data_IF_063280157419
#
_entry.id   IF_063280157419
#
_cell.length_a   1.000
_cell.length_b   1.000
_cell.length_c   1.000
_cell.angle_alpha   90.00
_cell.angle_beta   90.00
_cell.angle_gamma   90.00
#
_symmetry.space_group_name_H-M   'P 1'
#
loop_
_entity.id
_entity.type
_entity.pdbx_description
1 polymer ?
#
# COMPACT_ATOMS: atom_id res chain seq x y z
N UNK A 1 -17.58 -3.61 -20.77
CA UNK A 1 -16.96 -1.87 -20.71
C UNK A 1 -16.34 -1.64 -22.04
N UNK A 2 -16.31 -0.36 -22.37
CA UNK A 2 -15.82 -0.28 -23.77
C UNK A 2 -14.08 -0.06 -22.78
N UNK A 3 -12.84 -0.10 -24.10
CA UNK A 3 -11.67 -0.73 -23.67
C UNK A 3 -11.39 0.61 -23.30
N UNK A 4 -12.11 2.16 -23.78
CA UNK A 4 -11.35 3.33 -23.54
C UNK A 4 -11.75 3.15 -22.22
N UNK A 5 -12.90 3.06 -21.38
CA UNK A 5 -13.54 2.64 -20.21
C UNK A 5 -12.91 2.27 -18.61
N UNK A 6 -12.22 1.47 -19.40
CA UNK A 6 -11.46 0.10 -18.59
C UNK A 6 -10.44 0.96 -18.22
N UNK A 7 -9.45 1.78 -19.51
CA UNK A 7 -8.11 1.78 -19.58
C UNK A 7 -8.24 3.44 -18.36
N UNK A 8 -9.28 4.17 -18.46
CA UNK A 8 -9.42 5.49 -17.63
C UNK A 8 -9.39 5.14 -15.90
N UNK A 9 -10.25 3.82 -16.16
CA UNK A 9 -10.70 3.22 -14.65
C UNK A 9 -9.18 2.70 -13.60
N UNK A 10 -8.91 2.15 -14.18
CA UNK A 10 -7.59 1.29 -14.39
C UNK A 10 -6.34 2.80 -13.86
N UNK A 11 -6.26 3.68 -14.65
CA UNK A 11 -5.49 4.40 -14.39
C UNK A 11 -5.65 5.22 -13.08
N UNK A 12 -7.16 5.41 -13.00
CA UNK A 12 -7.59 6.80 -12.02
C UNK A 12 -7.13 6.08 -10.80
N UNK A 13 -7.28 4.49 -10.19
CA UNK A 13 -7.33 3.76 -9.22
C UNK A 13 -5.47 3.99 -8.72
N UNK A 14 -5.36 3.66 -10.22
CA UNK A 14 -3.39 3.04 -9.58
C UNK A 14 -2.79 4.16 -9.57
N UNK A 15 -3.15 5.70 -9.91
CA UNK A 15 -2.01 6.91 -9.93
C UNK A 15 -2.80 7.01 -8.20
N UNK A 16 -4.15 7.23 -7.83
CA UNK A 16 -4.76 6.96 -6.30
C UNK A 16 -4.20 6.37 -5.59
N UNK A 17 -4.00 4.49 -6.03
CA UNK A 17 -3.39 3.98 -5.10
C UNK A 17 -1.92 4.28 -4.96
N UNK A 18 -1.43 3.98 -5.97
CA UNK A 18 0.46 4.34 -5.84
C UNK A 18 0.37 6.19 -5.40
N UNK A 19 -0.09 7.27 -5.26
CA UNK A 19 0.11 8.13 -4.51
C UNK A 19 -0.11 7.73 -2.66
N UNK A 20 -1.18 7.49 -2.25
CA UNK A 20 -1.32 7.37 -1.24
C UNK A 20 -0.60 6.00 -0.93
N UNK A 21 -0.05 5.30 -1.09
CA UNK A 21 1.17 4.32 -1.00
C UNK A 21 2.52 5.22 -0.65
N UNK A 22 3.01 6.12 -1.44
CA UNK A 22 4.34 6.76 -1.40
C UNK A 22 4.05 8.12 -0.51
N UNK A 23 2.77 8.43 -0.20
CA UNK A 23 2.62 9.56 0.52
C UNK A 23 2.62 8.54 2.57
N UNK A 24 2.64 7.50 2.21
CA UNK A 24 2.85 6.66 3.18
C UNK A 24 4.34 6.38 4.04
N UNK A 25 4.76 6.65 2.29
CA UNK A 25 5.98 5.46 2.58
C UNK A 25 7.39 6.68 3.23
N UNK A 26 7.24 7.47 2.31
CA UNK A 26 8.29 8.91 2.28
C UNK A 26 8.57 9.15 3.96
N UNK A 27 7.67 9.27 4.59
CA UNK A 27 7.97 9.53 6.63
C UNK A 27 8.76 8.62 7.33
N UNK A 28 8.94 7.42 6.44
CA UNK A 28 9.44 5.89 6.78
C UNK A 28 11.06 5.91 6.26
N UNK A 29 11.34 6.58 5.35
CA UNK A 29 12.76 6.50 4.74
C UNK A 29 14.26 6.89 5.48
N UNK A 30 13.72 8.00 6.22
CA UNK A 30 14.76 8.38 6.99
C UNK A 30 13.36 8.41 8.29
N UNK A 31 13.26 7.82 9.07
CA UNK A 31 11.93 7.59 10.56
C UNK A 31 12.24 8.70 11.33
N UNK A 32 11.48 9.77 10.91
CA UNK A 32 11.47 10.72 11.77
C UNK A 32 11.37 10.29 13.44
N UNK A 33 11.59 11.38 14.71
CA UNK A 33 11.32 11.03 16.49
C UNK A 33 10.33 10.51 16.53
N UNK A 34 9.09 11.35 15.77
CA UNK A 34 7.80 10.84 15.86
C UNK A 34 7.43 9.47 15.13
N UNK A 35 8.04 8.79 13.96
CA UNK A 35 7.42 7.61 13.50
C UNK A 35 8.31 6.84 14.30
N UNK A 36 9.25 6.77 14.72
CA UNK A 36 10.04 5.67 15.79
C UNK A 36 9.54 5.60 17.16
N UNK A 37 9.21 6.88 17.80
CA UNK A 37 8.29 6.88 19.05
C UNK A 37 6.94 6.04 18.85
N UNK A 38 6.16 6.41 17.64
CA UNK A 38 4.67 5.94 17.56
C UNK A 38 5.23 4.02 17.00
N UNK A 39 6.04 3.78 15.97
CA UNK A 39 6.11 2.45 15.31
C UNK A 39 7.28 1.72 16.44
N UNK A 40 8.28 2.26 16.99
CA UNK A 40 9.25 1.57 17.53
C UNK A 40 8.90 1.70 18.98
N UNK A 41 8.62 2.27 19.68
CA UNK A 41 8.23 2.85 21.14
C UNK A 41 6.98 2.49 21.51
N UNK A 42 6.02 2.42 20.43
CA UNK A 42 4.96 2.03 20.91
C UNK A 42 4.60 0.97 20.44
N UNK A 43 4.68 0.30 19.15
CA UNK A 43 4.68 -1.39 18.57
C UNK A 43 5.46 -2.30 18.53
N UNK A 44 6.67 -1.70 19.20
CA UNK A 44 7.86 -2.66 19.03
C UNK A 44 8.68 -3.02 17.74
N UNK A 45 8.39 -2.44 16.99
CA UNK A 45 9.11 -2.44 15.54
C UNK A 45 10.63 -2.04 15.40
N UNK A 46 11.25 -3.15 15.11
CA UNK A 46 12.82 -2.49 14.91
C UNK A 46 13.02 -0.84 13.70
N UNK A 47 13.89 -0.39 14.25
CA UNK A 47 13.98 0.98 13.22
C UNK A 47 14.28 0.91 11.63
N UNK A 48 15.06 -0.38 11.63
CA UNK A 48 15.48 -0.51 10.45
C UNK A 48 14.31 -0.86 9.81
N UNK A 49 13.54 -1.77 9.88
CA UNK A 49 12.42 -2.62 9.67
C UNK A 49 11.26 -1.15 8.97
N UNK A 50 11.00 -0.43 9.66
CA UNK A 50 10.22 1.14 9.35
C UNK A 50 11.00 1.56 8.16
N UNK A 51 12.30 1.79 8.15
CA UNK A 51 13.21 2.10 7.30
C UNK A 51 12.68 1.00 5.88
N UNK A 52 12.96 -0.30 6.12
CA UNK A 52 13.13 -1.54 5.35
C UNK A 52 11.31 -1.23 4.29
N UNK A 53 10.72 -1.43 4.97
CA UNK A 53 9.44 -1.59 4.52
C UNK A 53 9.19 -0.36 3.84
N UNK A 54 8.94 1.03 4.06
CA UNK A 54 9.09 2.23 3.77
C UNK A 54 9.48 2.14 1.68
N UNK A 55 10.68 1.67 2.26
CA UNK A 55 11.45 1.48 0.52
C UNK A 55 10.77 0.59 -0.51
N UNK A 56 10.33 -0.62 0.45
CA UNK A 56 9.49 -1.73 -0.10
C UNK A 56 8.58 -1.50 -1.31
N UNK A 57 7.71 -0.25 0.26
CA UNK A 57 6.44 0.61 -0.53
C UNK A 57 6.72 0.96 -1.87
N UNK A 58 7.35 2.12 -1.85
CA UNK A 58 8.14 2.97 -3.08
C UNK A 58 8.04 2.25 -4.16
N UNK A 59 9.07 1.11 -4.11
CA UNK A 59 9.41 0.30 -5.15
C UNK A 59 7.82 -0.07 -6.11
N UNK A 60 6.83 -0.46 -5.03
CA UNK A 60 5.87 -1.66 -5.17
C UNK A 60 5.32 -0.31 -5.85
N UNK A 61 5.47 0.83 -5.55
CA UNK A 61 4.44 1.35 -5.92
C UNK A 61 4.82 2.00 -7.50
N UNK A 62 5.78 2.43 -7.06
CA UNK A 62 6.25 2.84 -8.58
C UNK A 62 6.25 1.40 -9.62
N UNK A 63 6.59 0.21 -9.60
CA UNK A 63 5.91 -0.97 -10.41
C UNK A 63 4.39 -0.99 -11.09
N UNK A 64 4.03 -0.45 -10.19
CA UNK A 64 2.43 -0.68 -10.22
C UNK A 64 1.78 0.37 -11.41
N UNK A 65 2.84 1.46 -11.30
CA UNK A 65 3.03 2.66 -12.05
C UNK A 65 3.68 2.26 -13.37
N UNK A 66 4.93 1.84 -13.77
CA UNK A 66 5.18 1.15 -15.04
C UNK A 66 4.57 0.29 -15.91
N UNK A 67 4.26 0.38 -17.06
CA UNK A 67 3.56 -0.15 -18.19
C UNK A 67 4.46 -1.76 -18.39
N UNK A 68 3.88 -2.51 -18.88
CA UNK A 68 4.65 -4.10 -18.97
C UNK A 68 5.32 -4.98 -18.47
N UNK A 69 5.35 -4.31 -16.75
CA UNK A 69 6.27 -5.10 -16.05
C UNK A 69 4.68 -6.46 -15.32
N UNK A 70 4.31 -7.22 -16.15
CA UNK A 70 3.29 -8.53 -15.61
C UNK A 70 3.64 -8.96 -14.34
N UNK A 71 4.92 -9.67 -13.71
CA UNK A 71 4.98 -10.61 -12.49
C UNK A 71 5.45 -9.74 -11.75
N UNK A 72 6.31 -8.73 -11.85
CA UNK A 72 6.59 -7.82 -11.04
C UNK A 72 5.49 -6.78 -10.43
N UNK A 73 4.61 -6.24 -11.12
CA UNK A 73 3.48 -6.01 -11.16
C UNK A 73 2.44 -7.35 -10.31
N UNK A 74 2.35 -8.00 -10.64
CA UNK A 74 1.78 -9.14 -9.60
C UNK A 74 2.03 -9.02 -8.08
N UNK A 75 3.35 -9.22 -7.89
CA UNK A 75 3.99 -8.99 -6.81
C UNK A 75 4.04 -7.70 -6.20
N UNK A 76 3.77 -6.49 -6.85
CA UNK A 76 3.91 -5.50 -6.05
C UNK A 76 2.42 -4.93 -5.38
N UNK A 77 1.41 -5.78 -6.04
CA UNK A 77 -0.18 -5.33 -5.88
C UNK A 77 -0.31 -6.71 -4.29
N UNK A 78 0.52 -7.36 -4.40
CA UNK A 78 0.66 -8.14 -3.60
C UNK A 78 1.32 -7.96 -1.81
N UNK A 79 2.08 -7.22 -2.08
CA UNK A 79 2.89 -6.68 -1.25
C UNK A 79 2.57 -5.24 -0.40
N UNK A 80 1.91 -4.97 -1.91
CA UNK A 80 1.09 -3.42 -1.31
C UNK A 80 -0.25 -3.70 -0.29
N UNK A 81 -0.92 -5.03 -0.82
CA UNK A 81 -1.68 -5.22 -0.24
C UNK A 81 -1.84 -6.03 1.36
N UNK A 82 -0.67 -6.93 1.46
CA UNK A 82 -0.17 -7.25 2.62
C UNK A 82 0.41 -6.11 3.97
N UNK A 83 1.12 -5.22 3.30
CA UNK A 83 1.59 -4.14 3.75
C UNK A 83 0.40 -3.03 4.15
N UNK A 84 -0.79 -2.96 3.56
CA UNK A 84 -1.50 -1.98 4.60
C UNK A 84 -2.48 -3.19 5.15
N UNK A 85 -2.83 -4.54 5.18
CA UNK A 85 -3.23 -5.86 5.69
C UNK A 85 -2.86 -5.99 7.35
N UNK A 86 -1.03 -5.60 7.15
CA UNK A 86 -0.03 -5.71 7.97
C UNK A 86 -0.19 -4.53 9.48
N UNK A 87 -0.42 -3.35 8.30
CA UNK A 87 -0.34 -1.94 9.26
C UNK A 87 -1.77 -2.10 9.48
N UNK A 88 -2.71 -2.44 9.43
CA UNK A 88 -4.24 -2.38 10.35
C UNK A 88 -4.02 -3.62 11.45
N UNK A 89 -3.15 -4.85 11.67
CA UNK A 89 -3.53 -5.98 12.25
C UNK A 89 -2.34 -5.58 13.41
N UNK A 90 -1.45 -4.84 12.95
CA UNK A 90 -0.84 -4.49 14.12
C UNK A 90 -1.01 -3.34 14.89
N UNK A 91 -1.60 -2.17 13.81
CA UNK A 91 -2.31 -1.31 14.92
C UNK A 91 -3.61 -1.77 16.35
N UNK A 92 -4.15 -2.84 15.90
CA UNK A 92 -5.20 -3.55 16.68
C UNK A 92 -4.17 -4.26 17.92
N UNK A 93 -2.75 -4.89 17.08
CA UNK A 93 -2.26 -5.52 18.59
C UNK A 93 -1.83 -5.14 19.15
N UNK A 94 -1.22 -3.61 19.04
CA UNK A 94 -0.59 -2.98 19.77
C UNK A 94 -1.30 -1.90 20.61
N UNK A 95 -2.55 -1.89 20.62
CA UNK A 95 -3.36 -0.92 21.27
C UNK A 95 -3.81 -1.28 22.18
N UNK A 96 -3.74 -2.75 22.73
CA UNK A 96 -4.53 -3.48 23.95
C UNK A 96 -6.14 -3.71 23.84
N UNK A 97 -6.71 -2.60 23.26
CA UNK A 97 -7.64 -2.66 23.28
C UNK A 97 -8.26 -2.87 21.54
N UNK A 98 -9.68 -3.15 21.12
CA UNK A 98 -10.22 -3.30 19.84
C UNK A 98 -11.00 -1.78 19.71
N UNK A 99 -10.02 -1.16 18.81
CA UNK A 99 -10.89 0.59 18.19
C UNK A 99 -11.75 0.26 16.68
N UNK A 100 -12.19 0.42 16.80
CA UNK A 100 -13.33 -0.23 15.08
C UNK A 100 -12.61 1.14 13.96
N UNK A 101 -12.21 2.61 14.89
CA UNK A 101 -11.33 3.19 13.85
C UNK A 101 -9.83 2.58 13.54
N UNK A 102 -9.49 1.47 13.93
CA UNK A 102 -8.06 1.30 13.78
C UNK A 102 -8.26 0.32 12.38
N UNK A 103 -9.17 -0.01 11.79
CA UNK A 103 -10.15 -0.48 10.67
C UNK A 103 -10.47 -0.23 9.51
N UNK A 104 -9.87 1.31 9.95
CA UNK A 104 -10.16 2.73 8.67
C UNK A 104 -8.80 2.82 7.51
N UNK A 105 -7.61 2.23 7.81
CA UNK A 105 -6.84 1.78 6.94
C UNK A 105 -7.07 0.39 5.93
N UNK A 106 -8.35 -0.23 6.22
CA UNK A 106 -8.77 -1.19 4.87
C UNK A 106 -9.07 -0.49 4.20
N UNK A 107 -10.06 0.64 4.41
CA UNK A 107 -10.55 1.76 3.35
C UNK A 107 -9.61 1.76 1.97
N UNK A 108 -8.22 2.09 2.33
CA UNK A 108 -7.30 2.72 1.55
C UNK A 108 -6.65 0.61 0.61
N UNK A 109 -7.20 0.04 0.76
CA UNK A 109 -6.90 -1.25 -0.19
C UNK A 109 -8.43 -1.17 -1.66
N UNK A 110 -9.23 -0.96 -0.86
CA UNK A 110 -10.55 -0.43 -2.16
C UNK A 110 -9.30 -0.01 -3.16
N UNK A 111 -8.78 1.26 -3.29
CA UNK A 111 -8.43 1.47 -4.59
C UNK A 111 -7.39 0.78 -5.27
N UNK A 112 -6.42 -0.06 -4.69
CA UNK A 112 -5.60 -1.00 -5.21
C UNK A 112 -6.05 -2.50 -5.56
N UNK A 113 -7.29 -3.05 -4.53
CA UNK A 113 -7.78 -4.09 -5.66
C UNK A 113 -8.65 -2.97 -6.62
N UNK A 114 -9.24 -2.30 -6.91
CA UNK A 114 -10.03 -1.91 -7.91
C UNK A 114 -8.75 -1.46 -9.03
N UNK A 115 -7.68 -1.36 -8.75
CA UNK A 115 -6.63 -1.19 -9.91
C UNK A 115 -5.80 -2.36 -10.11
N UNK A 116 -6.25 -3.45 -9.37
CA UNK A 116 -5.51 -4.99 -9.93
C UNK A 116 -6.59 -5.44 -10.80
N UNK A 117 -8.26 -5.26 -10.06
CA UNK A 117 -9.14 -5.79 -10.84
C UNK A 117 -9.25 -5.45 -12.77
N UNK A 118 -9.26 -4.07 -12.74
CA UNK A 118 -9.20 -3.30 -13.38
C UNK A 118 -7.43 -3.40 -14.72
N UNK A 119 -6.73 -3.83 -14.17
CA UNK A 119 -5.80 -3.83 -14.92
C UNK A 119 -5.76 -5.60 -15.44
N UNK A 120 -6.19 -6.59 -14.69
CA UNK A 120 -6.67 -7.76 -15.32
C UNK A 120 -7.30 -7.98 -16.33
N UNK A 121 -9.00 -7.51 -16.28
CA UNK A 121 -10.05 -6.83 -17.06
C UNK A 121 -8.72 -6.30 -18.29
N UNK A 122 -8.16 -5.09 -18.02
CA UNK A 122 -7.41 -4.95 -19.48
C UNK A 122 -6.28 -5.51 -20.46
N UNK A 123 -6.01 -6.42 -19.54
CA UNK A 123 -5.17 -7.31 -20.16
C UNK A 123 -5.67 -8.32 -20.73
N UNK A 124 -7.05 -8.78 -20.77
CA UNK A 124 -8.03 -9.63 -21.14
C UNK A 124 -7.65 -11.05 -20.49
N UNK A 125 -7.23 -11.14 -18.87
CA UNK A 125 -7.44 -11.94 -18.02
C UNK A 125 -8.61 -11.88 -17.33
#
# INVERSE_FOLDING_TARGET
MKPGTLNILYWIFTILFAALMIFSAVGGIQPSANAVKILHDGMGYPVYFIQFISIAKLLGSIAILIPGLVRVKEWAYAGLFFDLAGAAYSGVAAAGKFDPMMLTMLIWIIPGVLSYYYWHRKMGN
#
